data_IF_930574645884
#
_entry.id   IF_930574645884
#
_cell.length_a   1.000
_cell.length_b   1.000
_cell.length_c   1.000
_cell.angle_alpha   90.00
_cell.angle_beta   90.00
_cell.angle_gamma   90.00
#
_symmetry.space_group_name_H-M   'P 1'
#
loop_
_entity.id
_entity.type
_entity.pdbx_description
1 polymer ?
#
# COMPACT_ATOMS: atom_id res chain seq x y z
N UNK A 1 -3.81 28.72 -13.92
CA UNK A 1 -3.04 27.08 -14.49
C UNK A 1 -2.08 26.85 -13.10
N UNK A 2 -2.87 25.81 -12.50
CA UNK A 2 -1.75 24.97 -11.58
C UNK A 2 -0.92 24.75 -12.18
N UNK A 3 0.01 24.60 -12.13
CA UNK A 3 1.52 23.88 -12.51
C UNK A 3 1.44 22.43 -12.13
N UNK A 4 1.93 21.66 -13.22
CA UNK A 4 1.69 19.83 -12.96
C UNK A 4 2.57 19.87 -12.34
N UNK A 5 1.88 19.09 -11.24
CA UNK A 5 2.55 18.69 -10.19
C UNK A 5 3.91 17.78 -10.62
N UNK A 6 4.56 17.83 -9.83
CA UNK A 6 6.10 17.09 -10.37
C UNK A 6 5.95 15.97 -9.07
N UNK A 7 4.98 14.91 -9.37
CA UNK A 7 5.47 13.85 -8.43
C UNK A 7 6.73 13.07 -7.79
N UNK A 8 7.54 13.50 -9.24
CA UNK A 8 9.28 13.34 -8.32
C UNK A 8 9.48 14.15 -7.34
N UNK A 9 8.98 15.24 -7.42
CA UNK A 9 10.23 16.40 -6.96
C UNK A 9 9.19 17.04 -6.07
N UNK A 10 8.32 16.71 -6.07
CA UNK A 10 7.20 17.65 -5.27
C UNK A 10 6.38 16.38 -4.06
N UNK A 11 6.57 17.39 -2.55
CA UNK A 11 5.31 16.71 -1.74
C UNK A 11 4.11 17.09 -1.56
N UNK A 12 2.94 16.10 -1.62
CA UNK A 12 1.60 17.16 -2.13
C UNK A 12 1.16 16.63 -0.93
N UNK A 13 0.31 18.00 -0.63
CA UNK A 13 -0.71 18.29 0.55
C UNK A 13 -1.63 17.63 0.37
N UNK A 14 -2.61 16.77 0.76
CA UNK A 14 -3.82 15.57 0.50
C UNK A 14 -4.58 16.40 1.55
N UNK A 15 -4.27 17.09 2.92
CA UNK A 15 -5.38 17.37 3.21
C UNK A 15 -4.57 19.01 4.22
N UNK A 16 -4.75 19.75 5.35
CA UNK A 16 -4.09 21.14 5.74
C UNK A 16 -3.03 20.11 6.69
N UNK A 17 -1.59 20.42 6.36
CA UNK A 17 -0.58 20.13 7.31
C UNK A 17 -0.12 18.63 7.00
N UNK A 18 -0.76 17.92 6.02
CA UNK A 18 -0.93 16.83 5.93
C UNK A 18 -0.02 16.22 4.35
N UNK A 19 1.25 15.75 4.39
CA UNK A 19 1.63 15.40 2.69
C UNK A 19 1.74 14.21 2.74
N UNK A 20 1.76 13.32 1.35
CA UNK A 20 2.33 12.55 0.79
C UNK A 20 3.66 12.84 0.43
N UNK A 21 4.96 12.09 0.65
CA UNK A 21 5.95 12.31 0.73
C UNK A 21 6.81 11.15 0.05
N UNK A 22 6.15 10.72 -0.92
CA UNK A 22 6.55 9.30 -1.26
C UNK A 22 7.31 9.22 -2.47
N UNK A 23 7.19 8.69 -3.20
CA UNK A 23 7.61 8.42 -4.56
C UNK A 23 6.55 6.96 -4.93
N UNK A 24 6.47 7.85 -6.60
CA UNK A 24 5.58 7.11 -7.60
C UNK A 24 6.17 7.20 -8.93
N UNK A 25 7.42 6.30 -9.26
CA UNK A 25 7.64 5.85 -10.21
C UNK A 25 6.84 5.72 -11.51
N UNK A 26 6.62 6.41 -12.33
CA UNK A 26 5.87 5.73 -13.83
C UNK A 26 6.10 4.70 -14.03
N UNK A 27 4.77 3.89 -14.05
CA UNK A 27 4.82 2.45 -14.59
C UNK A 27 4.75 1.48 -13.90
N UNK A 28 5.31 1.79 -12.19
CA UNK A 28 5.28 0.76 -11.25
C UNK A 28 3.98 0.26 -11.24
N UNK A 29 4.10 -0.63 -10.80
CA UNK A 29 2.65 -1.55 -10.26
C UNK A 29 2.76 -1.36 -8.36
N UNK A 30 3.69 -1.39 -7.62
CA UNK A 30 3.56 -1.48 -6.40
C UNK A 30 4.56 -0.41 -5.69
N UNK A 31 4.34 0.42 -5.04
CA UNK A 31 4.81 1.77 -4.06
C UNK A 31 4.35 2.08 -3.04
N UNK A 32 5.42 2.64 -2.22
CA UNK A 32 4.65 2.43 -0.69
C UNK A 32 4.61 4.27 -0.62
N UNK A 33 3.54 4.66 0.40
CA UNK A 33 3.00 6.03 0.19
C UNK A 33 3.63 6.39 2.17
N UNK A 34 4.71 7.05 1.89
CA UNK A 34 4.93 7.80 3.65
C UNK A 34 4.29 9.04 3.45
N UNK A 35 3.51 9.44 4.39
CA UNK A 35 2.87 10.52 4.83
C UNK A 35 3.83 11.27 5.89
N UNK A 36 3.94 12.49 5.61
CA UNK A 36 3.97 14.05 6.74
C UNK A 36 2.84 14.26 7.30
N UNK A 37 2.98 14.82 8.97
CA UNK A 37 1.41 15.01 9.12
C UNK A 37 2.56 16.47 10.26
N UNK A 38 2.12 17.19 9.85
CA UNK A 38 2.94 18.82 10.86
C UNK A 38 1.68 19.34 11.91
N UNK A 39 1.91 19.34 12.91
CA UNK A 39 0.95 19.56 13.71
C UNK A 39 1.45 20.94 14.86
N UNK A 40 1.03 22.12 14.12
CA UNK A 40 0.80 23.13 15.22
C UNK A 40 0.31 23.53 16.16
N UNK A 41 0.56 23.97 17.93
CA UNK A 41 -0.12 24.07 18.72
C UNK A 41 -0.71 25.98 18.36
N UNK A 42 -2.36 25.63 18.48
CA UNK A 42 -3.24 26.89 18.48
C UNK A 42 -2.63 27.89 19.61
N UNK A 43 -1.67 29.09 19.15
CA UNK A 43 -1.11 29.52 20.02
C UNK A 43 -2.22 30.96 20.51
N UNK A 44 -3.08 30.22 21.87
CA UNK A 44 -3.43 31.41 22.62
C UNK A 44 -3.20 32.38 22.47
N UNK A 45 -4.14 33.58 21.94
CA UNK A 45 -3.61 34.85 22.28
C UNK A 45 -3.75 35.63 23.18
N UNK A 46 -4.05 34.92 24.54
CA UNK A 46 -4.37 35.24 25.98
C UNK A 46 -3.43 34.91 26.74
N UNK A 47 -2.23 34.39 26.41
CA UNK A 47 -1.12 34.07 27.02
C UNK A 47 0.05 35.30 27.09
N UNK A 48 0.09 36.32 27.76
CA UNK A 48 1.03 37.20 27.79
C UNK A 48 1.99 36.61 29.26
N UNK A 49 3.52 36.41 28.38
CA UNK A 49 4.25 35.99 29.22
C UNK A 49 5.01 34.71 29.84
N UNK A 50 4.86 33.33 28.77
CA UNK A 50 5.58 32.72 29.20
C UNK A 50 6.17 32.40 27.55
N UNK A 51 7.27 31.74 27.41
CA UNK A 51 8.00 31.49 25.86
C UNK A 51 7.97 29.62 25.79
N UNK A 52 6.57 29.78 25.46
CA UNK A 52 5.78 29.22 24.82
C UNK A 52 5.90 29.04 23.45
N UNK A 53 6.96 29.07 22.81
CA UNK A 53 7.36 29.04 21.35
C UNK A 53 6.47 27.88 20.82
N UNK A 54 6.13 28.08 19.53
CA UNK A 54 4.92 27.21 18.87
C UNK A 54 6.05 26.20 18.78
N UNK A 55 4.58 24.88 19.57
CA UNK A 55 5.43 23.66 19.50
C UNK A 55 4.81 23.70 18.17
N UNK A 56 5.80 22.35 17.77
CA UNK A 56 5.50 22.26 16.06
C UNK A 56 5.53 20.27 16.77
N UNK A 57 4.51 19.57 16.16
CA UNK A 57 5.06 17.91 16.21
C UNK A 57 4.89 17.75 14.74
N UNK A 58 6.20 16.58 14.16
CA UNK A 58 6.36 16.62 12.86
C UNK A 58 6.19 15.23 13.05
N UNK A 59 5.45 14.48 12.66
CA UNK A 59 5.09 13.12 12.78
C UNK A 59 4.88 12.64 11.08
N UNK A 60 5.94 11.63 10.73
CA UNK A 60 6.48 11.08 9.49
C UNK A 60 5.59 9.65 10.01
N UNK A 61 4.82 9.21 8.98
CA UNK A 61 3.49 8.03 9.35
C UNK A 61 4.16 7.30 8.09
N UNK A 62 4.84 5.77 8.22
CA UNK A 62 5.02 4.55 7.24
C UNK A 62 6.31 5.25 6.55
N UNK A 63 7.76 5.51 7.31
CA UNK A 63 8.54 6.19 6.41
C UNK A 63 8.88 5.45 5.37
N UNK A 64 8.53 4.80 4.72
CA UNK A 64 9.23 3.38 3.71
C UNK A 64 10.08 2.71 3.66
N UNK A 65 10.60 2.42 2.33
CA UNK A 65 11.75 1.66 2.48
C UNK A 65 13.23 2.14 2.88
N UNK A 66 14.20 1.52 2.79
CA UNK A 66 15.52 1.93 2.83
C UNK A 66 15.99 2.55 1.32
N UNK A 67 15.52 2.10 0.10
CA UNK A 67 15.98 2.24 -1.03
C UNK A 67 14.78 3.99 -1.71
N UNK A 68 13.68 4.18 -1.07
CA UNK A 68 13.02 5.30 -1.31
C UNK A 68 13.33 6.72 -0.29
N UNK A 69 14.45 6.27 0.82
CA UNK A 69 14.66 7.50 2.07
C UNK A 69 15.31 8.71 1.09
N UNK A 70 16.37 8.36 0.51
CA UNK A 70 16.57 9.81 -0.22
C UNK A 70 15.34 10.74 -0.80
N UNK A 71 14.05 10.38 -1.57
CA UNK A 71 13.29 11.16 -2.11
C UNK A 71 12.47 11.32 -0.97
N UNK A 72 12.20 10.32 0.58
CA UNK A 72 11.14 11.10 1.23
C UNK A 72 11.73 11.84 1.94
N UNK A 73 13.33 11.56 2.40
CA UNK A 73 13.56 12.97 2.80
C UNK A 73 13.78 14.21 2.38
N UNK A 74 14.36 14.18 1.26
CA UNK A 74 13.97 15.83 -0.05
C UNK A 74 12.50 15.96 0.45
N UNK A 75 11.09 15.53 -0.08
CA UNK A 75 10.17 15.97 0.19
C UNK A 75 10.15 16.28 1.72
N UNK A 76 10.44 15.56 2.81
CA UNK A 76 9.82 16.09 4.49
C UNK A 76 10.84 17.32 4.60
N UNK A 77 11.88 17.65 3.89
CA UNK A 77 12.57 18.77 4.46
C UNK A 77 11.77 20.46 3.21
N UNK A 78 11.17 19.81 2.45
CA UNK A 78 10.60 20.78 1.63
C UNK A 78 9.31 21.36 2.89
N UNK A 79 9.03 20.53 3.51
CA UNK A 79 7.91 20.84 4.27
C UNK A 79 8.16 21.60 6.26
N UNK A 80 9.59 21.01 6.63
CA UNK A 80 9.60 20.93 8.21
C UNK A 80 11.49 21.88 8.28
N UNK A 81 11.70 21.94 6.68
CA UNK A 81 13.51 22.09 7.21
C UNK A 81 14.64 21.16 6.72
N UNK A 82 14.57 20.59 7.87
CA UNK A 82 15.61 19.91 7.94
C UNK A 82 14.95 18.15 8.38
N UNK A 83 15.29 17.28 8.58
CA UNK A 83 14.84 15.83 9.09
C UNK A 83 15.01 15.98 10.60
N UNK A 84 15.73 16.23 11.16
CA UNK A 84 16.40 16.48 12.86
C UNK A 84 15.18 17.27 13.36
N UNK A 85 14.63 17.89 12.42
CA UNK A 85 13.37 18.18 13.76
C UNK A 85 11.74 17.11 13.62
N UNK A 86 12.09 16.35 13.10
CA UNK A 86 11.28 15.21 13.19
C UNK A 86 10.66 14.85 14.59
N UNK A 87 9.55 14.74 15.02
CA UNK A 87 9.22 14.78 16.74
C UNK A 87 9.42 13.14 16.60
N UNK A 88 8.25 12.01 15.42
CA UNK A 88 8.42 10.92 15.57
C UNK A 88 8.06 10.33 14.53
N UNK A 89 8.36 8.61 14.49
CA UNK A 89 7.36 7.66 13.17
C UNK A 89 6.50 7.16 13.73
N UNK A 90 5.64 6.79 12.85
CA UNK A 90 4.59 5.99 13.18
C UNK A 90 5.09 4.58 12.12
N UNK A 91 4.85 3.99 12.68
CA UNK A 91 4.85 2.23 12.00
C UNK A 91 3.68 1.69 12.22
N UNK A 92 2.90 1.22 10.86
CA UNK A 92 1.67 0.81 10.64
C UNK A 92 1.66 -0.88 11.39
N UNK A 93 2.93 -1.47 10.26
CA UNK A 93 3.61 -2.76 10.30
C UNK A 93 4.31 -2.91 10.74
N UNK A 94 5.28 -4.53 10.57
CA UNK A 94 6.41 -4.80 10.64
C UNK A 94 6.96 -4.96 9.36
N UNK A 95 6.02 -4.24 8.13
CA UNK A 95 6.72 -5.04 6.88
C UNK A 95 8.15 -4.12 6.54
N UNK A 96 9.33 -4.40 5.86
CA UNK A 96 10.42 -3.28 5.68
C UNK A 96 9.78 -1.85 4.43
N UNK A 97 9.17 -2.20 3.61
CA UNK A 97 8.20 -1.08 2.66
C UNK A 97 7.73 -0.36 3.62
N UNK A 98 7.20 -0.36 4.74
CA UNK A 98 6.23 0.60 5.65
C UNK A 98 7.41 0.61 6.55
N UNK A 99 8.59 0.95 6.70
CA UNK A 99 9.19 1.04 8.01
C UNK A 99 10.50 0.99 8.55
N UNK A 100 11.52 0.36 7.17
CA UNK A 100 13.14 0.12 7.57
C UNK A 100 13.37 1.70 7.13
N UNK A 101 13.24 2.41 6.60
CA UNK A 101 14.25 3.92 6.00
C UNK A 101 14.10 4.41 8.05
N UNK A 102 13.26 4.17 8.70
CA UNK A 102 13.43 4.34 10.46
C UNK A 102 14.70 4.56 11.36
N UNK A 103 15.13 3.35 10.87
CA UNK A 103 16.47 2.97 11.39
C UNK A 103 17.37 4.37 10.73
N UNK A 104 17.36 4.56 8.99
CA UNK A 104 18.62 5.45 8.93
C UNK A 104 17.88 6.91 9.48
N UNK A 105 16.61 6.93 9.41
CA UNK A 105 16.14 7.79 10.10
C UNK A 105 16.71 8.80 11.84
N UNK A 106 16.56 7.21 12.75
CA UNK A 106 16.75 7.26 14.02
C UNK A 106 18.53 7.65 14.14
N UNK A 107 18.64 6.88 13.38
CA UNK A 107 20.49 6.45 13.43
C UNK A 107 20.76 7.67 13.14
N UNK A 108 20.53 8.81 12.34
CA UNK A 108 21.61 9.14 11.32
C UNK A 108 20.89 10.88 11.62
N UNK A 109 20.14 11.05 11.60
CA UNK A 109 18.84 12.80 11.63
C UNK A 109 18.66 13.05 12.55
N UNK A 110 17.65 11.89 13.33
CA UNK A 110 16.62 12.68 14.29
C UNK A 110 16.58 11.35 15.21
N UNK A 111 17.45 10.92 15.88
CA UNK A 111 17.82 10.39 17.16
C UNK A 111 17.03 10.30 18.58
N UNK A 112 16.59 11.67 18.83
CA UNK A 112 15.94 12.00 19.68
C UNK A 112 14.07 11.51 19.12
N UNK A 113 13.73 11.21 18.05
CA UNK A 113 12.56 11.15 17.23
C UNK A 113 11.87 9.63 18.18
N UNK A 114 10.71 9.71 18.22
CA UNK A 114 9.69 8.38 18.89
C UNK A 114 9.60 7.72 18.04
N UNK A 115 9.28 6.29 18.21
CA UNK A 115 9.24 5.52 17.52
C UNK A 115 7.72 4.43 17.91
N UNK A 116 6.36 5.16 16.77
CA UNK A 116 5.46 4.69 17.77
C UNK A 116 4.92 3.53 16.84
N UNK A 117 4.71 2.48 17.82
CA UNK A 117 4.30 1.06 17.02
C UNK A 117 3.15 0.16 17.96
N UNK A 118 2.96 -0.70 17.62
CA UNK A 118 2.26 -2.13 18.45
C UNK A 118 3.32 -2.72 18.89
N UNK A 119 3.04 -3.23 20.45
CA UNK A 119 4.33 -4.54 20.92
C UNK A 119 4.34 -5.14 19.95
N UNK A 120 3.13 -5.85 19.21
CA UNK A 120 3.60 -6.70 18.58
C UNK A 120 4.32 -6.56 17.07
N UNK A 121 4.40 -4.87 16.48
CA UNK A 121 5.20 -4.63 15.62
C UNK A 121 6.58 -4.48 15.96
N UNK A 122 6.57 -3.75 17.22
CA UNK A 122 7.96 -3.50 17.75
C UNK A 122 8.85 -4.87 18.14
N UNK A 123 7.98 -5.60 18.29
CA UNK A 123 9.01 -7.16 18.50
C UNK A 123 9.77 -7.29 17.08
N UNK A 124 9.64 -7.10 16.00
CA UNK A 124 9.88 -7.30 15.07
C UNK A 124 11.05 -6.18 14.19
N UNK A 125 10.53 -5.08 14.36
CA UNK A 125 11.08 -3.47 13.83
C UNK A 125 12.44 -2.93 14.41
N UNK A 126 12.28 -3.94 15.77
CA UNK A 126 13.81 -3.07 16.96
C UNK A 126 15.05 -3.95 16.28
N UNK A 127 14.57 -5.39 15.58
CA UNK A 127 16.31 -5.80 14.67
C UNK A 127 16.61 -4.93 13.43
N UNK A 128 15.52 -3.26 13.19
CA UNK A 128 16.41 -2.43 12.53
C UNK A 128 17.14 -1.51 13.23
N UNK A 129 17.75 -2.33 14.37
CA UNK A 129 18.40 -1.77 15.13
C UNK A 129 17.96 -0.21 15.79
N UNK A 130 16.49 -0.04 16.22
CA UNK A 130 16.10 0.93 16.52
C UNK A 130 16.16 1.13 18.13
N UNK A 131 16.10 2.45 18.82
CA UNK A 131 17.10 2.45 19.73
C UNK A 131 15.56 2.37 20.86
N UNK A 132 15.12 1.64 22.25
CA UNK A 132 14.11 1.01 22.87
C UNK A 132 13.31 2.15 23.68
N UNK A 133 14.91 3.06 24.01
CA UNK A 133 14.36 4.27 24.49
C UNK A 133 13.10 5.17 24.09
N UNK A 134 13.31 5.22 22.40
CA UNK A 134 12.85 5.56 21.56
C UNK A 134 11.18 5.36 21.59
N UNK A 135 11.05 4.05 21.98
CA UNK A 135 9.16 3.11 21.49
C UNK A 135 8.28 3.72 22.47
N UNK A 136 6.99 3.64 21.92
CA UNK A 136 6.51 4.46 22.53
C UNK A 136 4.93 3.22 22.19
N UNK A 137 4.22 2.29 22.72
CA UNK A 137 3.59 1.54 22.38
C UNK A 137 2.23 2.00 22.08
N UNK A 138 2.06 2.08 20.78
CA UNK A 138 0.20 2.57 20.76
C UNK A 138 -0.58 1.96 20.87
N UNK A 139 -0.58 0.57 21.61
CA UNK A 139 -1.72 -0.06 22.30
C UNK A 139 -2.30 0.67 23.16
N UNK A 140 -1.16 1.20 24.47
CA UNK A 140 -1.55 1.94 25.44
C UNK A 140 -2.26 3.59 24.65
N UNK A 141 -2.60 3.45 24.29
CA UNK A 141 -3.32 4.83 23.16
C UNK A 141 -4.51 5.06 22.35
N UNK A 142 -5.46 3.28 22.05
CA UNK A 142 -6.58 3.06 21.66
C UNK A 142 -7.52 3.97 21.88
N UNK A 143 -7.55 4.75 23.02
CA UNK A 143 -8.78 5.70 23.59
C UNK A 143 -8.26 6.87 23.11
N UNK A 144 -7.35 7.56 22.47
CA UNK A 144 -6.79 8.49 21.81
C UNK A 144 -5.10 8.79 22.42
N UNK A 145 -4.52 9.22 21.24
CA UNK A 145 -3.28 9.45 20.98
C UNK A 145 -2.39 11.40 21.93
N UNK A 146 -2.62 11.94 22.64
CA UNK A 146 -2.38 12.76 23.00
C UNK A 146 -1.16 13.77 22.17
N UNK A 147 -1.17 14.67 21.60
CA UNK A 147 -0.04 15.22 21.35
C UNK A 147 0.54 16.52 22.44
N UNK A 148 1.91 16.93 22.30
CA UNK A 148 2.02 18.10 23.04
C UNK A 148 1.52 19.50 22.42
N UNK A 149 1.12 19.58 21.24
CA UNK A 149 0.27 20.65 20.34
C UNK A 149 -0.48 20.45 21.11
N UNK A 150 -1.86 19.58 21.82
CA UNK A 150 -2.74 19.49 22.00
C UNK A 150 -4.02 19.07 21.18
N UNK A 151 -3.38 18.22 20.43
CA UNK A 151 -4.35 17.68 19.24
C UNK A 151 -4.12 16.31 19.84
N UNK A 152 -5.13 15.36 19.39
CA UNK A 152 -5.52 13.86 19.84
C UNK A 152 -5.27 13.29 18.60
N UNK A 153 -4.61 12.33 18.15
CA UNK A 153 -5.03 11.63 17.43
C UNK A 153 -5.76 10.03 17.72
N UNK A 154 -6.38 9.11 17.07
CA UNK A 154 -6.81 8.08 17.31
C UNK A 154 -6.59 7.10 16.61
N UNK A 155 -5.57 5.78 17.57
CA UNK A 155 -5.12 4.65 16.93
C UNK A 155 -6.52 3.88 16.60
N UNK A 156 -6.40 3.33 15.43
CA UNK A 156 -7.21 2.37 15.17
C UNK A 156 -7.18 0.97 14.85
N UNK A 157 -7.19 -0.33 15.89
CA UNK A 157 -6.81 -1.27 15.92
C UNK A 157 -7.22 -1.77 14.79
N UNK A 158 -6.32 -2.56 13.41
CA UNK A 158 -6.47 -3.71 12.38
C UNK A 158 -6.27 -4.96 12.20
N UNK A 159 -6.43 -5.37 13.50
CA UNK A 159 -5.83 -6.64 13.25
C UNK A 159 -6.19 -7.63 12.40
N UNK A 160 -4.70 -8.25 11.62
CA UNK A 160 -4.92 -9.10 10.63
C UNK A 160 -5.51 -8.60 9.06
N UNK A 161 -4.68 -6.83 9.15
CA UNK A 161 -4.80 -6.48 7.78
C UNK A 161 -3.63 -5.74 8.02
N UNK A 162 -2.80 -6.85 7.41
CA UNK A 162 -2.53 -7.88 7.33
C UNK A 162 -2.10 -8.41 8.60
N UNK A 163 -1.64 -7.93 9.63
CA UNK A 163 -0.40 -8.29 10.64
C UNK A 163 -1.15 -7.84 11.68
N UNK A 164 -0.75 -9.27 12.85
CA UNK A 164 -1.48 -8.77 14.14
C UNK A 164 -1.30 -7.74 14.84
N UNK A 165 -0.13 -7.12 14.70
CA UNK A 165 -0.06 -5.68 15.48
C UNK A 165 -0.36 -4.89 14.47
N UNK A 166 -1.09 -4.43 13.26
CA UNK A 166 -1.19 -3.19 12.54
C UNK A 166 -2.26 -2.67 13.08
N UNK A 167 -1.76 -0.96 13.13
CA UNK A 167 -2.63 -0.24 13.73
C UNK A 167 -2.71 0.87 12.76
N UNK A 168 -4.11 1.20 12.39
CA UNK A 168 -3.75 2.40 11.61
C UNK A 168 -4.13 3.97 12.31
N UNK A 169 -3.95 4.76 11.40
CA UNK A 169 -4.08 6.27 12.49
C UNK A 169 -4.75 7.04 11.68
N UNK A 170 -5.63 7.48 12.86
CA UNK A 170 -6.56 8.68 12.16
C UNK A 170 -6.97 10.38 12.92
N UNK A 171 -6.81 10.89 12.15
CA UNK A 171 -6.77 12.29 12.24
C UNK A 171 -7.96 12.74 12.47
N UNK A 172 -8.41 13.00 13.29
CA UNK A 172 -9.66 14.07 13.55
C UNK A 172 -10.06 15.40 13.03
N UNK A 173 -8.86 15.73 12.97
CA UNK A 173 -8.71 17.81 13.26
C UNK A 173 -9.16 17.55 11.21
N UNK A 174 -8.22 16.74 10.55
CA UNK A 174 -8.15 16.36 8.99
C UNK A 174 -8.97 15.82 8.63
N UNK A 175 -9.56 14.78 9.29
CA UNK A 175 -10.62 13.28 9.07
C UNK A 175 -10.09 12.71 7.99
N UNK A 176 -8.68 12.39 8.20
CA UNK A 176 -7.60 11.37 7.61
C UNK A 176 -7.15 9.99 8.06
N UNK A 177 -7.62 9.07 7.46
CA UNK A 177 -6.60 7.58 8.23
C UNK A 177 -6.15 7.72 7.34
N UNK A 178 -5.21 7.18 7.90
CA UNK A 178 -3.65 6.38 7.29
C UNK A 178 -3.72 5.48 7.77
N UNK A 179 -4.16 4.39 6.87
CA UNK A 179 -4.83 2.91 7.11
C UNK A 179 -4.03 1.61 7.26
N UNK A 180 -2.97 1.77 6.43
CA UNK A 180 -1.62 1.17 6.51
C UNK A 180 -1.83 0.21 4.92
N UNK A 181 -2.08 -0.71 5.02
CA UNK A 181 -2.05 -2.12 3.92
C UNK A 181 -4.01 -1.79 3.56
N UNK A 182 -4.70 -1.65 4.78
CA UNK A 182 -5.91 -2.00 4.37
C UNK A 182 -6.22 -0.30 3.54
N UNK A 183 -7.04 -0.98 2.22
CA UNK A 183 -7.44 0.09 1.04
C UNK A 183 -5.96 0.08 0.49
N UNK A 184 -4.77 -0.70 0.89
CA UNK A 184 -3.74 -0.55 -0.49
C UNK A 184 -3.99 -1.47 -1.56
N UNK A 185 -3.34 -0.62 -2.83
CA UNK A 185 -3.98 -1.42 -4.23
C UNK A 185 -2.61 -1.65 -5.01
N UNK A 186 -2.74 -2.53 -6.09
CA UNK A 186 -1.82 -2.12 -7.07
C UNK A 186 -2.18 -1.08 -8.12
N UNK A 187 -1.44 -0.36 -8.86
CA UNK A 187 -1.93 0.84 -9.52
C UNK A 187 -1.17 0.48 -10.87
N UNK A 188 -2.67 0.37 -11.39
CA UNK A 188 -2.47 0.35 -13.07
C UNK A 188 -1.62 1.12 -13.84
N UNK A 189 -0.61 0.84 -15.13
CA UNK A 189 0.24 1.55 -15.39
C UNK A 189 -0.01 2.71 -16.17
N UNK A 190 -1.26 2.93 -16.42
CA UNK A 190 -1.70 3.96 -16.80
C UNK A 190 -2.33 5.02 -16.18
N UNK A 191 -2.87 4.59 -14.65
CA UNK A 191 -3.11 5.35 -13.58
C UNK A 191 -2.33 7.06 -13.22
N UNK A 192 -3.37 8.20 -13.72
CA UNK A 192 -3.13 9.42 -13.61
C UNK A 192 -2.91 10.14 -12.05
N UNK A 193 -1.84 10.71 -11.43
CA UNK A 193 -2.01 11.12 -10.59
C UNK A 193 -2.15 10.46 -8.74
N UNK A 194 -2.36 11.63 -7.92
CA UNK A 194 -2.48 11.11 -6.52
C UNK A 194 -3.68 10.14 -6.13
N UNK A 195 -4.62 10.85 -6.50
CA UNK A 195 -6.13 10.31 -5.94
C UNK A 195 -7.04 9.52 -6.88
N UNK A 196 -7.22 8.49 -6.36
CA UNK A 196 -7.81 7.13 -6.72
C UNK A 196 -9.21 7.70 -7.31
N UNK A 197 -9.63 6.92 -8.30
CA UNK A 197 -11.37 6.48 -9.11
C UNK A 197 -11.50 5.33 -8.82
N UNK A 198 -12.55 5.08 -9.78
CA UNK A 198 -13.66 3.99 -9.53
C UNK A 198 -12.99 2.66 -9.80
N UNK A 199 -11.94 3.02 -10.92
CA UNK A 199 -11.13 1.42 -11.43
C UNK A 199 -9.66 0.99 -10.42
N UNK A 200 -8.98 2.16 -9.43
CA UNK A 200 -8.92 1.88 -8.98
C UNK A 200 -9.08 0.45 -7.84
N UNK A 201 -10.54 0.50 -7.62
CA UNK A 201 -10.96 -0.82 -6.59
C UNK A 201 -9.99 -2.56 -7.44
N UNK A 202 -10.01 -2.52 -8.70
CA UNK A 202 -9.08 -3.70 -9.33
C UNK A 202 -8.15 -4.31 -8.53
N UNK A 203 -7.50 -2.88 -8.71
CA UNK A 203 -6.28 -3.19 -7.80
C UNK A 203 -5.80 -3.18 -6.67
N UNK A 204 -7.22 -2.52 -5.48
CA UNK A 204 -7.29 -2.78 -4.26
C UNK A 204 -7.49 -4.14 -4.19
N UNK A 205 -8.91 -4.70 -4.76
CA UNK A 205 -9.49 -6.33 -4.61
C UNK A 205 -8.17 -6.89 -4.65
N UNK A 206 -7.08 -6.66 -5.65
CA UNK A 206 -6.21 -7.67 -5.78
C UNK A 206 -4.94 -7.91 -5.16
N UNK A 207 -4.53 -6.85 -4.34
CA UNK A 207 -3.82 -6.37 -3.11
C UNK A 207 -4.13 -7.41 -1.82
N UNK A 208 -5.57 -6.91 -1.66
CA UNK A 208 -6.38 -7.48 -0.65
C UNK A 208 -6.41 -9.30 -0.68
N UNK A 209 -6.63 -9.51 -1.89
CA UNK A 209 -6.85 -11.28 -2.31
C UNK A 209 -5.38 -11.83 -2.03
N UNK A 210 -4.82 -11.21 -2.54
CA UNK A 210 -3.42 -11.60 -2.13
C UNK A 210 -2.46 -11.71 -0.94
N UNK A 211 -2.99 -10.25 -0.14
CA UNK A 211 -2.35 -10.67 1.50
C UNK A 211 -3.32 -10.55 2.79
N UNK A 212 -4.16 -10.36 2.44
CA UNK A 212 -5.62 -10.22 3.54
C UNK A 212 -5.92 -11.83 4.20
N UNK A 213 -5.70 -12.53 5.16
CA UNK A 213 -6.15 -13.46 5.52
C UNK A 213 -7.48 -13.70 5.67
N UNK A 214 -8.24 -12.97 6.11
CA UNK A 214 -9.42 -13.53 5.59
C UNK A 214 -10.39 -12.33 5.64
N UNK A 215 -11.62 -12.59 5.19
CA UNK A 215 -12.53 -11.51 5.26
C UNK A 215 -13.42 -10.95 6.27
N UNK A 216 -13.02 -11.63 7.49
CA UNK A 216 -13.25 -11.51 8.71
C UNK A 216 -12.69 -10.40 9.67
N UNK A 217 -11.30 -10.16 9.24
CA UNK A 217 -10.53 -8.94 9.33
C UNK A 217 -11.03 -8.29 8.90
N UNK A 218 -11.34 -8.08 7.73
CA UNK A 218 -11.70 -6.88 6.59
C UNK A 218 -13.08 -6.48 7.41
N UNK A 219 -14.18 -7.17 7.78
CA UNK A 219 -15.49 -6.86 8.18
C UNK A 219 -15.58 -6.26 10.06
N UNK A 220 -14.69 -6.43 10.21
CA UNK A 220 -14.53 -6.29 11.81
C UNK A 220 -13.60 -5.02 12.04
N UNK A 221 -12.52 -4.41 10.91
CA UNK A 221 -12.20 -2.85 10.82
C UNK A 221 -12.48 -2.16 10.34
N UNK A 222 -13.02 -2.67 9.28
CA UNK A 222 -14.45 -1.63 8.30
C UNK A 222 -15.33 -1.15 9.57
N UNK A 223 -16.09 -1.80 10.16
CA UNK A 223 -16.85 -1.24 11.58
C UNK A 223 -16.27 -0.18 12.81
N UNK A 224 -15.04 -0.68 12.32
CA UNK A 224 -14.13 0.22 13.56
C UNK A 224 -13.67 1.71 12.34
N UNK A 225 -13.73 1.67 11.49
CA UNK A 225 -13.08 2.98 10.33
C UNK A 225 -14.82 3.59 10.73
N UNK A 226 -15.91 2.45 10.30
CA UNK A 226 -17.10 3.33 10.17
C UNK A 226 -17.72 3.70 11.53
N UNK A 227 -17.36 3.95 12.81
CA UNK A 227 -17.34 4.51 14.20
C UNK A 227 -16.43 5.37 14.30
N UNK A 228 -16.04 5.68 13.87
CA UNK A 228 -14.90 7.21 13.61
C UNK A 228 -16.04 8.26 13.50
N UNK A 229 -15.37 9.45 14.38
CA UNK A 229 -16.46 10.78 14.84
C UNK A 229 -15.70 11.77 15.17
N UNK A 230 -15.40 12.75 14.21
CA UNK A 230 -15.96 12.85 12.94
C UNK A 230 -15.51 11.56 11.91
N UNK A 231 -16.66 10.91 10.90
CA UNK A 231 -16.24 10.33 9.92
C UNK A 231 -14.88 10.82 9.15
N UNK A 232 -14.62 9.87 8.07
CA UNK A 232 -13.16 9.15 7.88
C UNK A 232 -13.51 10.37 6.19
N UNK A 233 -12.78 11.32 5.84
CA UNK A 233 -13.22 12.08 4.53
C UNK A 233 -12.10 11.48 3.27
N UNK A 234 -10.88 11.34 4.42
CA UNK A 234 -9.99 11.02 3.38
C UNK A 234 -9.31 9.51 3.72
N UNK A 235 -8.89 8.49 3.08
CA UNK A 235 -7.99 7.46 3.41
C UNK A 235 -6.55 7.43 2.92
N UNK A 236 -5.80 7.36 3.33
CA UNK A 236 -4.10 7.21 3.01
C UNK A 236 -3.64 5.99 3.21
N UNK A 237 -3.93 5.44 2.19
CA UNK A 237 -3.06 3.83 2.38
C UNK A 237 -1.80 3.83 2.08
N UNK A 238 -0.74 2.72 2.30
CA UNK A 238 0.23 2.73 2.29
C UNK A 238 1.12 2.63 0.63
N UNK A 239 -0.09 1.87 -0.11
CA UNK A 239 0.01 1.07 -1.14
C UNK A 239 -1.49 1.90 -1.80
N UNK A 240 -1.18 2.35 -3.61
CA UNK A 240 -1.83 1.87 -4.22
C UNK A 240 -1.71 4.24 -4.55
N UNK A 241 -3.51 4.27 -4.55
CA UNK A 241 -3.34 6.10 -4.86
C UNK A 241 -4.82 6.50 -3.47
N UNK A 242 -4.60 7.79 -3.04
CA UNK A 242 -5.17 8.06 -1.94
C UNK A 242 -6.97 8.48 -2.29
N UNK A 243 -7.70 8.01 -0.92
CA UNK A 243 -9.28 8.02 -1.60
C UNK A 243 -9.82 8.83 -0.54
N UNK A 244 -10.42 9.28 -1.73
CA UNK A 244 -11.49 10.77 -1.15
C UNK A 244 -12.61 10.30 -1.08
N UNK A 245 -13.36 10.92 -0.10
CA UNK A 245 -14.96 11.40 0.11
C UNK A 245 -15.43 10.19 -0.62
N UNK A 246 -16.34 10.66 -2.35
CA UNK A 246 -17.16 9.80 -2.48
C UNK A 246 -16.80 8.42 -2.74
N UNK A 247 -15.47 8.12 -2.47
CA UNK A 247 -15.07 6.62 -2.73
C UNK A 247 -15.19 5.95 -1.76
N UNK A 248 -15.48 6.77 -0.53
CA UNK A 248 -14.93 5.87 0.81
C UNK A 248 -15.62 5.64 1.49
N UNK A 249 -16.99 5.59 1.33
CA UNK A 249 -17.94 4.81 1.85
C UNK A 249 -18.47 3.63 0.77
N UNK A 250 -18.35 3.87 -0.52
CA UNK A 250 -18.48 2.62 -1.70
C UNK A 250 -17.19 1.73 -1.69
N UNK A 251 -15.96 1.82 -0.99
CA UNK A 251 -14.64 1.12 -0.80
C UNK A 251 -14.83 0.41 0.23
N UNK A 252 -15.48 1.24 1.59
CA UNK A 252 -15.88 0.46 3.05
C UNK A 252 -16.83 -0.79 2.60
N UNK A 253 -17.62 -0.26 1.58
CA UNK A 253 -18.68 -1.16 1.40
C UNK A 253 -18.33 -2.22 0.03
N UNK A 254 -17.24 -2.36 -0.51
CA UNK A 254 -17.08 -3.45 -1.21
C UNK A 254 -16.37 -4.22 -0.40
N UNK A 255 -15.28 -3.61 0.53
CA UNK A 255 -14.17 -3.95 1.42
C UNK A 255 -15.18 -5.42 2.22
N UNK A 256 -15.95 -4.98 2.87
CA UNK A 256 -17.02 -5.80 3.64
C UNK A 256 -16.92 -6.55 2.99
N UNK A 257 -17.35 -7.22 1.81
CA UNK A 257 -17.88 -8.00 1.33
C UNK A 257 -16.74 -8.59 0.56
N UNK A 258 -15.73 -8.14 0.60
CA UNK A 258 -14.70 -8.76 -0.38
C UNK A 258 -14.32 -9.96 0.43
N UNK A 259 -13.82 -11.30 -0.37
CA UNK A 259 -13.64 -12.68 0.17
C UNK A 259 -12.19 -12.59 -0.58
N UNK A 260 -10.98 -13.12 0.63
CA UNK A 260 -9.49 -12.80 0.75
C UNK A 260 -9.07 -13.83 1.38
N UNK A 261 -8.03 -14.54 0.53
CA UNK A 261 -7.05 -15.50 1.51
C UNK A 261 -7.45 -16.65 1.75
N UNK A 262 -7.86 -17.10 3.02
CA UNK A 262 -8.39 -18.15 3.58
C UNK A 262 -10.06 -18.48 2.85
N UNK A 263 -10.58 -17.12 2.98
CA UNK A 263 -12.11 -17.12 2.36
C UNK A 263 -12.01 -18.01 0.73
N UNK A 264 -11.29 -17.66 0.15
CA UNK A 264 -10.94 -18.46 -1.15
C UNK A 264 -10.84 -19.27 -1.62
N UNK A 265 -12.23 -20.66 -1.72
CA UNK A 265 -11.68 -21.85 -1.52
C UNK A 265 -10.79 -22.24 -2.93
N UNK A 266 -9.51 -22.75 -2.93
CA UNK A 266 -8.96 -23.42 -4.15
C UNK A 266 -9.41 -24.81 -4.44
N UNK A 267 -10.48 -24.56 -5.57
CA UNK A 267 -10.66 -26.20 -5.85
C UNK A 267 -9.88 -26.18 -7.25
N UNK A 268 -8.62 -26.66 -7.19
CA UNK A 268 -8.00 -26.76 -8.03
C UNK A 268 -8.15 -27.62 -9.08
N UNK A 269 -9.16 -28.43 -8.93
CA UNK A 269 -9.35 -29.61 -9.87
C UNK A 269 -11.37 -28.88 -10.28
N UNK A 270 -11.96 -27.82 -10.31
CA UNK A 270 -12.64 -27.60 -10.85
C UNK A 270 -12.35 -27.09 -12.92
N UNK A 271 -12.72 -28.31 -13.49
CA UNK A 271 -12.83 -28.05 -14.87
C UNK A 271 -13.45 -26.36 -15.22
N UNK A 272 -14.68 -25.93 -14.54
CA UNK A 272 -15.44 -24.99 -15.06
C UNK A 272 -13.89 -23.58 -14.81
N UNK A 273 -13.59 -23.92 -13.72
CA UNK A 273 -12.28 -22.74 -13.47
C UNK A 273 -11.02 -22.71 -14.61
N UNK A 274 -10.78 -23.91 -15.08
CA UNK A 274 -9.90 -24.50 -15.96
C UNK A 274 -10.16 -23.38 -17.41
N UNK A 275 -11.48 -23.33 -17.75
CA UNK A 275 -11.80 -22.62 -18.84
C UNK A 275 -11.28 -21.19 -18.59
N UNK A 276 -11.90 -21.00 -17.67
CA UNK A 276 -11.76 -19.08 -17.01
C UNK A 276 -10.49 -18.86 -16.91
N UNK A 277 -9.46 -19.75 -16.65
CA UNK A 277 -7.90 -19.47 -16.53
C UNK A 277 -7.60 -19.64 -18.06
N UNK A 278 -7.50 -20.48 -18.49
CA UNK A 278 -7.20 -20.60 -20.15
C UNK A 278 -7.86 -18.77 -20.69
N UNK A 279 -9.10 -18.29 -20.60
CA UNK A 279 -9.18 -16.93 -21.08
C UNK A 279 -8.56 -15.92 -20.72
N UNK A 280 -7.67 -16.23 -19.24
CA UNK A 280 -7.07 -15.16 -18.47
C UNK A 280 -5.55 -15.51 -19.32
N UNK A 281 -5.27 -16.19 -19.30
CA UNK A 281 -4.06 -16.76 -19.80
C UNK A 281 -3.88 -16.07 -21.25
N UNK A 282 -4.66 -16.39 -22.43
CA UNK A 282 -4.92 -15.99 -23.12
C UNK A 282 -4.86 -14.61 -23.78
N UNK A 283 -5.75 -13.80 -22.43
CA UNK A 283 -5.86 -12.34 -22.20
C UNK A 283 -4.20 -11.32 -22.46
N UNK A 284 -3.37 -12.34 -21.21
CA UNK A 284 -2.47 -11.92 -20.98
C UNK A 284 -1.14 -12.61 -22.03
N UNK A 285 -1.64 -13.38 -22.73
CA UNK A 285 -0.35 -14.03 -23.79
C UNK A 285 -0.94 -12.76 -25.23
N UNK A 286 -2.00 -12.59 -25.28
CA UNK A 286 -1.84 -11.55 -27.22
C UNK A 286 -1.41 -10.07 -26.10
N UNK A 287 -1.50 -9.81 -24.85
CA UNK A 287 -0.66 -8.52 -24.94
C UNK A 287 1.08 -8.92 -25.28
N UNK A 288 1.63 -9.91 -24.44
CA UNK A 288 2.80 -10.31 -24.14
C UNK A 288 3.18 -10.17 -25.67
N UNK A 289 2.03 -10.37 -26.58
CA UNK A 289 2.55 -10.82 -28.40
C UNK A 289 2.99 -9.19 -28.56
N UNK A 290 1.96 -8.51 -28.41
CA UNK A 290 2.08 -6.95 -28.62
C UNK A 290 3.14 -6.55 -28.57
N UNK A 291 4.12 -6.81 -27.34
CA UNK A 291 5.07 -6.45 -26.77
C UNK A 291 6.88 -6.91 -27.20
N UNK A 292 6.45 -7.98 -27.13
CA UNK A 292 7.60 -8.90 -27.61
C UNK A 292 8.05 -10.11 -28.46
N UNK A 293 6.32 -10.33 -29.76
CA UNK A 293 6.11 -10.63 -30.75
C UNK A 293 6.42 -12.45 -30.06
N UNK A 294 6.84 -13.17 -31.35
CA UNK A 294 6.49 -14.48 -31.20
C UNK A 294 7.43 -15.16 -29.53
N UNK A 295 8.29 -14.46 -29.31
CA UNK A 295 9.15 -14.35 -27.76
C UNK A 295 8.40 -15.10 -26.88
N UNK A 296 7.09 -14.39 -26.73
CA UNK A 296 5.82 -14.66 -25.71
C UNK A 296 5.39 -16.09 -25.85
N UNK A 297 5.63 -16.60 -26.87
CA UNK A 297 5.15 -17.81 -27.23
C UNK A 297 6.31 -18.78 -26.65
N UNK A 298 7.50 -18.45 -27.11
CA UNK A 298 8.57 -19.16 -26.87
C UNK A 298 8.83 -19.29 -25.16
N UNK A 299 8.98 -18.28 -24.73
CA UNK A 299 8.83 -17.94 -23.39
C UNK A 299 8.36 -19.23 -22.77
N UNK A 300 6.78 -19.41 -22.77
CA UNK A 300 5.98 -20.27 -22.13
C UNK A 300 6.38 -21.74 -22.39
N UNK A 301 6.61 -22.11 -23.98
CA UNK A 301 7.37 -23.43 -24.34
C UNK A 301 7.90 -23.92 -23.47
N UNK A 302 9.48 -22.97 -23.62
CA UNK A 302 10.72 -23.08 -22.87
C UNK A 302 10.56 -23.55 -21.26
N UNK A 303 9.25 -23.01 -20.53
CA UNK A 303 9.54 -22.73 -19.63
C UNK A 303 8.78 -24.59 -18.60
N UNK A 304 9.71 -24.91 -17.85
CA UNK A 304 9.80 -26.71 -17.78
C UNK A 304 8.61 -27.43 -16.69
N UNK A 305 8.08 -25.78 -15.71
CA UNK A 305 7.07 -25.90 -14.84
C UNK A 305 5.94 -25.91 -15.10
N UNK A 306 5.75 -25.52 -16.60
CA UNK A 306 4.33 -25.16 -17.57
C UNK A 306 4.27 -26.28 -18.48
N UNK A 307 5.08 -27.29 -18.65
CA UNK A 307 5.47 -28.08 -19.63
C UNK A 307 3.89 -29.35 -19.40
N UNK A 308 3.57 -29.47 -18.13
CA UNK A 308 2.23 -30.13 -17.98
C UNK A 308 0.77 -29.62 -18.17
N UNK A 309 1.15 -28.21 -17.48
CA UNK A 309 -0.32 -27.70 -17.11
C UNK A 309 -0.78 -26.63 -18.51
N UNK A 310 0.25 -26.61 -19.55
CA UNK A 310 -0.31 -26.11 -20.58
C UNK A 310 -0.40 -26.70 -22.31
N UNK A 311 -1.38 -26.36 -22.87
CA UNK A 311 -1.06 -27.51 -24.32
C UNK A 311 -1.48 -26.25 -25.27
N UNK A 312 -0.51 -26.35 -26.33
CA UNK A 312 -0.77 -25.30 -27.38
C UNK A 312 -1.80 -25.57 -28.50
N UNK A 313 -2.68 -24.67 -28.95
CA UNK A 313 -3.03 -25.47 -30.02
C UNK A 313 -3.36 -24.14 -30.86
N UNK A 314 -2.31 -23.94 -31.83
CA UNK A 314 -1.98 -22.89 -32.58
C UNK A 314 -1.59 -21.61 -32.16
N UNK A 315 -1.88 -20.78 -31.85
CA UNK A 315 -1.92 -19.48 -31.88
C UNK A 315 -2.69 -19.22 -30.13
N UNK A 316 -3.32 -20.18 -29.97
CA UNK A 316 -4.05 -20.35 -28.28
C UNK A 316 -3.44 -21.10 -27.54
N UNK A 317 -3.63 -21.33 -25.89
CA UNK A 317 -3.04 -21.98 -24.93
C UNK A 317 -3.95 -22.44 -23.96
N UNK A 318 -4.19 -23.64 -23.89
CA UNK A 318 -5.30 -24.17 -23.31
C UNK A 318 -4.30 -24.60 -21.83
N UNK A 319 -5.14 -23.96 -20.37
CA UNK A 319 -4.97 -24.46 -19.45
C UNK A 319 -5.01 -26.08 -18.72
N UNK A 320 -4.41 -26.75 -18.50
CA UNK A 320 -4.86 -28.35 -18.68
C UNK A 320 -5.43 -28.71 -16.78
N UNK A 321 -4.60 -27.67 -16.04
CA UNK A 321 -4.35 -28.07 -14.72
C UNK A 321 -3.64 -27.06 -14.51
N UNK A 322 -3.71 -27.19 -12.43
CA UNK A 322 -3.51 -26.18 -11.93
C UNK A 322 -3.63 -24.93 -12.18
N UNK A 323 -4.76 -24.12 -12.21
CA UNK A 323 -5.17 -23.16 -13.20
C UNK A 323 -4.68 -21.96 -12.69
N UNK A 324 -5.17 -21.48 -11.79
CA UNK A 324 -4.47 -20.15 -11.05
C UNK A 324 -2.79 -20.53 -11.08
N UNK A 325 -2.15 -21.22 -10.34
CA UNK A 325 -1.30 -21.44 -10.10
C UNK A 325 -0.43 -21.61 -12.00
N UNK A 326 -0.92 -22.20 -12.54
CA UNK A 326 -0.18 -22.23 -14.08
C UNK A 326 -0.40 -20.65 -14.62
N UNK A 327 -1.18 -19.69 -14.81
CA UNK A 327 -1.52 -18.27 -14.62
C UNK A 327 -0.28 -17.52 -14.30
N UNK A 328 -0.30 -17.90 -12.94
CA UNK A 328 0.67 -17.52 -12.26
C UNK A 328 2.43 -17.47 -12.69
N UNK A 329 2.33 -18.36 -12.85
CA UNK A 329 3.83 -19.27 -13.72
C UNK A 329 3.92 -18.60 -14.95
N UNK A 330 2.98 -18.84 -15.68
CA UNK A 330 2.87 -18.01 -17.11
C UNK A 330 3.38 -16.62 -17.10
N UNK A 331 2.71 -15.77 -16.36
CA UNK A 331 2.79 -14.04 -15.83
C UNK A 331 4.11 -14.25 -15.66
N UNK A 332 4.98 -14.87 -14.91
CA UNK A 332 6.26 -14.83 -14.22
C UNK A 332 7.24 -14.96 -15.33
N UNK A 333 6.99 -16.03 -16.10
CA UNK A 333 7.70 -16.35 -17.53
C UNK A 333 7.31 -15.14 -18.55
N UNK A 334 6.70 -14.70 -18.53
CA UNK A 334 6.71 -13.66 -19.66
C UNK A 334 6.91 -12.25 -19.03
N UNK A 335 7.17 -12.14 -17.89
CA UNK A 335 7.52 -11.08 -17.26
C UNK A 335 8.93 -10.88 -17.08
N UNK A 336 9.50 -11.98 -16.18
CA UNK A 336 11.25 -12.23 -16.36
C UNK A 336 12.45 -11.82 -17.04
N UNK A 337 12.46 -10.51 -16.25
CA UNK A 337 14.00 -10.11 -17.43
C UNK A 337 13.53 -8.63 -18.01
N UNK A 338 12.04 -8.26 -17.93
CA UNK A 338 11.35 -7.53 -18.50
C UNK A 338 11.16 -6.07 -18.19
N UNK A 339 11.67 -4.79 -18.79
CA UNK A 339 11.40 -3.86 -17.46
C UNK A 339 10.10 -3.63 -17.48
N UNK A 340 9.36 -2.49 -16.64
CA UNK A 340 8.51 -2.38 -15.73
C UNK A 340 7.68 -2.12 -17.04
N UNK A 341 7.82 -1.39 -18.19
CA UNK A 341 6.79 -0.64 -19.28
C UNK A 341 6.14 -1.73 -19.61
N UNK A 342 6.64 -2.96 -19.78
CA UNK A 342 6.76 -4.40 -20.21
C UNK A 342 5.80 -5.40 -19.52
N UNK A 343 6.61 -5.33 -18.09
CA UNK A 343 6.24 -6.62 -17.04
C UNK A 343 4.60 -5.65 -16.34
N UNK A 344 4.78 -4.49 -16.24
CA UNK A 344 3.50 -4.31 -15.29
C UNK A 344 1.98 -4.40 -16.42
N UNK A 345 1.82 -3.51 -17.60
CA UNK A 345 0.80 -4.25 -18.03
C UNK A 345 0.45 -5.61 -18.04
N UNK A 346 1.38 -6.36 -17.95
CA UNK A 346 1.03 -7.83 -18.13
C UNK A 346 0.60 -8.42 -16.80
N UNK A 347 1.07 -8.09 -15.83
CA UNK A 347 1.15 -8.30 -14.69
C UNK A 347 -0.66 -7.75 -14.51
N UNK A 348 -0.41 -6.58 -14.87
CA UNK A 348 -2.02 -5.62 -14.47
C UNK A 348 -3.60 -6.66 -15.45
N UNK A 349 -2.88 -6.95 -16.59
CA UNK A 349 -3.73 -7.21 -17.45
C UNK A 349 -4.70 -8.82 -16.46
N UNK A 350 -3.58 -10.10 -15.94
CA UNK A 350 -3.54 -11.01 -15.48
C UNK A 350 -5.10 -11.13 -14.24
N UNK A 351 -4.51 -9.62 -13.75
CA UNK A 351 -5.66 -9.31 -12.58
C UNK A 351 -7.32 -9.18 -13.70
N UNK A 352 -7.29 -8.25 -14.11
CA UNK A 352 -8.40 -7.65 -15.05
C UNK A 352 -9.02 -8.91 -15.18
N UNK A 353 -8.67 -9.43 -16.00
CA UNK A 353 -8.99 -10.80 -16.77
C UNK A 353 -9.72 -11.62 -15.47
N UNK A 354 -9.04 -12.07 -14.23
CA UNK A 354 -9.69 -12.83 -13.13
C UNK A 354 -10.75 -11.91 -12.59
N UNK A 355 -10.48 -10.55 -12.42
CA UNK A 355 -11.83 -9.79 -12.02
C UNK A 355 -12.93 -10.18 -12.87
N UNK A 356 -12.59 -9.72 -14.18
CA UNK A 356 -13.81 -10.02 -15.34
C UNK A 356 -14.52 -11.14 -15.33
N UNK A 357 -13.60 -12.41 -15.11
CA UNK A 357 -14.46 -13.80 -14.96
C UNK A 357 -15.09 -14.49 -13.49
N UNK A 358 -14.85 -13.50 -12.81
CA UNK A 358 -15.18 -13.57 -10.88
C UNK A 358 -14.21 -14.84 -10.79
N UNK A 359 -12.98 -14.70 -11.00
CA UNK A 359 -11.87 -15.69 -10.63
C UNK A 359 -10.97 -15.21 -9.35
N UNK A 360 -10.12 -15.66 -8.47
CA UNK A 360 -9.66 -15.46 -7.55
C UNK A 360 -8.64 -15.08 -8.10
N UNK A 361 -8.07 -13.42 -7.70
CA UNK A 361 -6.79 -12.77 -8.13
C UNK A 361 -5.49 -13.71 -8.03
N UNK A 362 -5.11 -13.51 -9.14
CA UNK A 362 -3.47 -14.36 -9.27
C UNK A 362 -2.29 -13.85 -8.87
N UNK A 363 -1.85 -14.10 -8.39
CA UNK A 363 -0.85 -13.03 -7.19
C UNK A 363 0.39 -13.09 -7.99
N UNK A 364 1.08 -11.54 -8.19
CA UNK A 364 1.58 -11.00 -9.35
C UNK A 364 2.75 -10.95 -8.27
N UNK A 365 4.09 -11.22 -8.74
CA UNK A 365 4.76 -10.28 -8.34
C UNK A 365 5.14 -9.26 -8.19
N UNK A 366 6.04 -8.53 -7.15
CA UNK A 366 6.31 -7.00 -7.63
C UNK A 366 7.68 -7.00 -8.00
N UNK A 367 8.10 -5.91 -9.03
CA UNK A 367 9.37 -6.12 -9.58
C UNK A 367 10.44 -5.97 -8.26
N UNK A 368 11.09 -6.30 -8.13
CA UNK A 368 12.59 -6.64 -7.30
C UNK A 368 13.31 -5.34 -7.91
N UNK A 369 13.66 -4.80 -6.66
CA UNK A 369 14.88 -3.70 -7.91
C UNK A 369 16.28 -4.02 -7.72
N UNK A 370 16.30 -4.19 -8.99
CA UNK A 370 18.40 -4.85 -9.48
C UNK A 370 19.35 -3.80 -9.01
#
# INVERSE_FOLDING_TARGET
MRSKVDWEXDSVEIAQGTYWVGXRPPGLLFYANPYLRVFKSAVSALSVGKDDGDREFNLLIDSGSGSDFSIVREKVEQRISRLDQLTAVYVNHQDPDVGSSSATILGRYAPRASVIASEETWRLIQYYKLPREQFVDVGQYLNGLPLPTGHTLRPVASRYCHFVGAVMLYDPETRVLFSGDLFGGLTAADAEGLYADEGDWTGIRAFHQIYMPTNKALVRTVAAVRALDPPVEIIAPQHGRVIQRALVEDFLGRMERLQVGLDIAEDEADESALTGWTTVLNRVLELARSYMGNEADERLRQNKELRDCLRFDGSSVTVKMLGRWAVEQAVEALTSGQSDVVATPLKFEAVVAAEDLDLPTPTVTVNEET
#
